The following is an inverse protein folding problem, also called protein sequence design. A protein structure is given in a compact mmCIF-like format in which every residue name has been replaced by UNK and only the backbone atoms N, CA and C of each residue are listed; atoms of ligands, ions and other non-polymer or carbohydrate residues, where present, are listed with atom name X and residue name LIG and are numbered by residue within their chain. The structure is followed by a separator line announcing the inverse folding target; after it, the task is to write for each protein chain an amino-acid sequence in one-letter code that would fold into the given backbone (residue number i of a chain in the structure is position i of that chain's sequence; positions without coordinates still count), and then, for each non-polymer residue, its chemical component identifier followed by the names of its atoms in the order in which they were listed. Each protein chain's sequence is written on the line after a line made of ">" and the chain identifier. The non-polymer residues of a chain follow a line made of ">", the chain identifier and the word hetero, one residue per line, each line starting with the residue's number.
data_IF_596091515247
#
_entry.id   IF_596091515247
#
_cell.length_a   1.000
_cell.length_b   1.000
_cell.length_c   1.000
_cell.angle_alpha   90.00
_cell.angle_beta   90.00
_cell.angle_gamma   90.00
#
_symmetry.space_group_name_H-M   'P 1'
#
loop_
_entity.id
_entity.type
_entity.pdbx_description
1 polymer ?
#
# COMPACT_ATOMS: atom_id res chain seq x y z
N UNK A 1 10.80 -9.93 -9.24
CA UNK A 1 10.93 -9.90 -7.76
C UNK A 1 10.12 -8.73 -7.21
N UNK A 2 9.78 -8.83 -6.20
CA UNK A 2 9.13 -8.10 -5.32
C UNK A 2 9.90 -6.60 -5.20
N UNK A 3 9.50 -5.41 -5.60
CA UNK A 3 10.10 -4.30 -5.34
C UNK A 3 10.38 -3.73 -3.67
N UNK A 4 10.99 -3.23 -3.42
CA UNK A 4 10.84 -2.55 -1.87
C UNK A 4 9.96 -1.80 -1.57
N UNK A 5 8.59 -2.05 -0.80
CA UNK A 5 7.43 -1.33 -0.72
C UNK A 5 7.43 -0.94 0.81
N UNK A 6 7.21 0.03 1.45
CA UNK A 6 6.92 0.84 2.59
C UNK A 6 5.49 1.30 2.71
N UNK A 7 4.96 1.00 3.14
CA UNK A 7 3.64 1.50 3.78
C UNK A 7 3.65 2.51 4.86
N UNK A 8 2.91 3.87 4.78
CA UNK A 8 3.03 4.76 5.71
C UNK A 8 1.56 5.07 6.45
N UNK A 9 0.49 4.81 5.88
CA UNK A 9 -0.76 5.09 6.64
C UNK A 9 -1.22 5.82 4.99
N UNK A 10 -2.47 6.22 5.67
CA UNK A 10 -3.78 6.53 5.05
C UNK A 10 -3.74 8.30 5.24
N UNK A 11 -4.04 9.37 4.76
CA UNK A 11 -4.65 10.57 4.37
C UNK A 11 -6.02 10.08 4.61
N UNK A 12 -7.02 10.92 4.88
CA UNK A 12 -8.14 10.98 4.94
C UNK A 12 -8.84 12.23 4.95
N UNK A 13 -9.74 12.70 3.93
CA UNK A 13 -10.03 14.11 3.99
C UNK A 13 -11.72 14.21 4.43
N UNK A 14 -11.70 14.43 5.26
CA UNK A 14 -13.24 14.17 6.27
C UNK A 14 -14.39 14.99 5.39
N UNK A 15 -13.85 16.03 4.43
CA UNK A 15 -15.03 16.23 3.39
C UNK A 15 -15.09 15.62 2.19
N UNK A 16 -14.68 14.26 2.12
CA UNK A 16 -14.67 13.51 1.33
C UNK A 16 -14.38 12.37 1.36
N UNK A 17 -14.75 11.45 1.06
CA UNK A 17 -15.17 10.04 1.03
C UNK A 17 -13.91 9.25 0.29
N UNK A 18 -12.84 10.27 0.03
CA UNK A 18 -11.39 10.14 -0.66
C UNK A 18 -10.60 9.55 0.39
N UNK A 19 -9.43 8.09 0.52
CA UNK A 19 -8.33 8.22 0.77
C UNK A 19 -7.65 7.62 -0.19
N UNK A 20 -6.47 8.26 0.54
CA UNK A 20 -5.27 7.97 -0.18
C UNK A 20 -4.21 7.47 0.87
N UNK A 21 -3.60 6.76 -0.06
CA UNK A 21 -2.07 5.78 0.60
C UNK A 21 -0.95 6.49 0.57
N UNK A 22 -0.41 6.58 1.50
CA UNK A 22 1.13 7.17 1.10
C UNK A 22 2.37 5.82 1.54
N UNK A 23 2.70 5.50 0.36
CA UNK A 23 3.92 4.65 0.71
C UNK A 23 5.30 5.17 -0.42
N UNK A 24 5.82 4.45 -0.16
CA UNK A 24 7.54 4.10 -0.89
C UNK A 24 7.76 2.82 -1.59
N UNK A 25 7.71 2.76 -2.79
CA UNK A 25 8.06 2.01 -3.91
C UNK A 25 9.54 2.12 -4.51
N UNK A 26 11.07 1.29 -3.83
CA UNK A 26 12.13 1.15 -4.23
C UNK A 26 12.83 3.02 -3.84
N UNK A 27 12.18 3.12 -2.99
CA UNK A 27 13.02 4.74 -2.36
C UNK A 27 12.60 6.12 -2.94
N UNK A 28 11.05 5.92 -3.77
CA UNK A 28 10.32 6.72 -4.37
C UNK A 28 9.26 6.70 -3.55
N UNK A 29 8.52 8.06 -3.13
CA UNK A 29 7.23 8.16 -1.97
C UNK A 29 6.00 8.47 -3.30
N UNK A 30 4.89 8.02 -2.93
CA UNK A 30 3.86 8.17 -4.01
C UNK A 30 2.55 8.21 -3.44
N UNK A 31 1.44 8.95 -3.59
CA UNK A 31 0.17 9.14 -3.03
C UNK A 31 -0.71 8.11 -3.43
N UNK A 32 -0.76 6.99 -3.57
CA UNK A 32 -2.10 5.50 -3.90
C UNK A 32 -3.20 6.33 -3.53
N UNK A 33 -4.29 5.81 -4.90
CA UNK A 33 -6.04 5.53 -4.68
C UNK A 33 -6.29 3.97 -5.06
N UNK A 34 -7.26 3.76 -4.96
CA UNK A 34 -8.10 2.41 -5.33
C UNK A 34 -7.63 2.85 -6.73
N UNK A 35 -7.10 1.90 -7.55
CA UNK A 35 -7.52 1.87 -9.14
C UNK A 35 -6.23 2.45 -9.61
N UNK A 36 -4.81 2.80 -8.85
CA UNK A 36 -3.84 4.12 -9.82
C UNK A 36 -3.09 2.53 -9.73
N UNK A 37 -2.07 2.83 -10.93
CA UNK A 37 -1.03 1.90 -11.41
C UNK A 37 0.41 3.44 -10.80
N UNK A 38 1.48 2.42 -10.25
CA UNK A 38 2.53 2.83 -9.85
C UNK A 38 3.78 1.90 -10.08
N UNK A 39 4.65 2.49 -11.12
CA UNK A 39 5.86 1.58 -11.05
C UNK A 39 5.74 0.26 -11.20
N UNK A 40 4.61 0.05 -12.27
CA UNK A 40 3.81 -1.37 -12.36
C UNK A 40 3.07 -1.70 -11.24
N UNK A 41 3.08 -1.37 -10.07
CA UNK A 41 2.25 -2.04 -9.09
C UNK A 41 1.21 -1.43 -9.44
N UNK A 42 -0.20 -2.18 -9.20
CA UNK A 42 -1.31 -1.34 -8.95
C UNK A 42 -1.79 -1.22 -7.71
N UNK A 43 -2.85 -0.75 -7.02
CA UNK A 43 -3.19 -0.60 -6.22
C UNK A 43 -4.54 -1.10 -5.85
N UNK A 44 -4.99 -1.57 -5.46
CA UNK A 44 -6.53 -2.47 -5.71
C UNK A 44 -7.45 -2.59 -3.61
N UNK A 45 -6.59 -1.89 -3.04
CA UNK A 45 -7.24 -1.98 -1.48
C UNK A 45 -6.41 -0.68 -0.89
N UNK A 46 -7.14 -0.16 -0.01
CA UNK A 46 -6.31 0.77 1.07
C UNK A 46 -7.25 0.87 2.04
N UNK A 47 -6.69 0.42 3.10
CA UNK A 47 -7.35 0.80 5.17
C UNK A 47 -6.10 0.95 5.86
N UNK A 48 -6.84 1.67 6.63
CA UNK A 48 -6.19 2.81 7.61
C UNK A 48 -4.64 1.95 7.73
N UNK A 49 -4.34 0.59 8.33
CA UNK A 49 -3.42 -0.11 9.01
C UNK A 49 -2.93 -0.82 7.69
N UNK A 50 -3.20 -1.04 6.37
CA UNK A 50 -2.75 -2.27 5.40
C UNK A 50 -3.03 -1.46 3.86
N UNK A 51 -2.75 -2.00 2.82
CA UNK A 51 -2.43 -1.23 1.55
C UNK A 51 -2.61 -3.07 0.83
N UNK A 52 -3.46 -3.26 -0.36
CA UNK A 52 -3.51 -3.94 -1.33
C UNK A 52 -2.72 -3.99 -2.23
N UNK A 53 -1.65 -4.63 -3.13
CA UNK A 53 -0.99 -4.25 -4.08
C UNK A 53 -0.76 -5.56 -4.80
N UNK A 54 -0.88 -4.99 -5.90
CA UNK A 54 -0.83 -5.95 -7.22
C UNK A 54 0.43 -5.95 -8.25
N UNK A 55 1.18 -6.94 -8.54
CA UNK A 55 2.88 -6.53 -9.01
C UNK A 55 2.66 -7.74 -10.24
N UNK A 56 2.56 -7.54 -10.96
CA UNK A 56 2.86 -9.58 -12.04
C UNK A 56 1.95 -10.25 -12.33
N UNK A 57 0.44 -10.08 -11.76
CA UNK A 57 -0.22 -10.71 -11.02
C UNK A 57 -0.33 -11.35 -9.78
N UNK A 58 0.68 -10.74 -9.30
CA UNK A 58 1.00 -11.67 -7.49
C UNK A 58 -0.01 -10.43 -6.81
N UNK A 59 -0.97 -10.55 -6.07
CA UNK A 59 -1.26 -9.81 -4.89
C UNK A 59 -0.36 -9.99 -3.62
N UNK A 60 -0.22 -8.62 -2.67
CA UNK A 60 -0.25 -8.72 -1.62
C UNK A 60 -0.62 -7.15 -1.06
N UNK A 61 -0.62 -7.78 0.35
CA UNK A 61 -1.04 -6.58 1.52
C UNK A 61 0.48 -6.46 2.21
N UNK A 62 0.30 -4.95 2.51
CA UNK A 62 1.61 -4.41 3.73
C UNK A 62 0.89 -3.33 3.82
N UNK A 63 1.55 -3.91 5.63
CA UNK A 63 1.08 -3.33 7.08
C UNK A 63 1.95 -1.81 6.73
N UNK A 64 0.97 -0.58 8.05
CA UNK A 64 2.05 0.09 8.15
C UNK A 64 2.74 -0.13 9.78
N UNK A 65 4.15 0.02 9.52
CA UNK A 65 4.82 -0.13 10.82
C UNK A 65 4.08 -0.24 12.00
N UNK A 66 4.00 -1.39 13.01
CA UNK A 66 5.00 -2.70 13.12
C UNK A 66 4.66 -3.73 13.27
N UNK A 67 5.93 -4.68 12.62
CA UNK A 67 5.98 -6.52 12.95
C UNK A 67 4.66 -6.86 13.74
N UNK A 68 4.01 -7.80 12.99
CA UNK A 68 4.36 -9.02 13.56
C UNK A 68 4.54 -10.44 12.69
N UNK A 69 6.36 -10.32 12.95
CA UNK A 69 6.09 -12.20 12.91
C UNK A 69 5.40 -12.67 13.94
N UNK A 70 4.04 -13.38 13.25
CA UNK A 70 3.45 -14.71 13.37
C UNK A 70 4.16 -15.83 12.29
N UNK A 71 4.81 -16.29 12.02
CA UNK A 71 4.71 -17.49 11.74
C UNK A 71 4.06 -18.53 12.15
N UNK A 72 3.17 -18.85 11.45
CA UNK A 72 2.02 -20.12 11.29
C UNK A 72 2.79 -21.09 11.16
N UNK A 73 2.61 -21.73 12.59
CA UNK A 73 3.09 -22.92 13.07
C UNK A 73 1.55 -24.03 12.86
#
# INVERSE_FOLDING_TARGET
>A
MWPEVHYFGVVKNSNSEKVVALLEINRRRYFSRVGDDLDEIRCFFIHNDSIGLEFQNAQRFFMRNGIRNDEYY
#
